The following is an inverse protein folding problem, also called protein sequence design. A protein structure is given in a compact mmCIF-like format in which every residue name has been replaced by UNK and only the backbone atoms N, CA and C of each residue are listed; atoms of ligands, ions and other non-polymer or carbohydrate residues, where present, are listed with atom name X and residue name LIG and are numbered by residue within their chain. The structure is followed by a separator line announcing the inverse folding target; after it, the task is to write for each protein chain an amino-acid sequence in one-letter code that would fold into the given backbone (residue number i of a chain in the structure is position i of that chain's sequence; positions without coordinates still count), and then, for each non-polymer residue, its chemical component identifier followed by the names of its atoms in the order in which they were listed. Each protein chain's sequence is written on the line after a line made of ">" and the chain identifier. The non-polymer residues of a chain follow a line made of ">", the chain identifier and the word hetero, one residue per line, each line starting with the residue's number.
data_IF_161269268877
#
_entry.id   IF_161269268877
#
_cell.length_a   1.000
_cell.length_b   1.000
_cell.length_c   1.000
_cell.angle_alpha   90.00
_cell.angle_beta   90.00
_cell.angle_gamma   90.00
#
_symmetry.space_group_name_H-M   'P 1'
#
loop_
_entity.id
_entity.type
_entity.pdbx_description
1 polymer ?
#
# COMPACT_ATOMS: atom_id res chain seq x y z
N UNK A 1 7.26 2.85 -22.32
CA UNK A 1 7.95 2.28 -21.48
C UNK A 1 7.19 3.28 -20.12
N UNK A 2 6.63 2.72 -18.43
CA UNK A 2 6.41 3.51 -18.02
C UNK A 2 5.92 3.00 -16.32
N UNK A 3 6.51 4.38 -15.44
CA UNK A 3 6.88 4.03 -14.39
C UNK A 3 5.61 4.46 -13.27
N UNK A 4 5.00 3.82 -12.18
CA UNK A 4 4.47 4.28 -11.11
C UNK A 4 4.90 4.33 -9.81
N UNK A 5 4.27 5.64 -9.35
CA UNK A 5 5.17 5.20 -7.87
C UNK A 5 4.16 4.59 -7.07
N UNK A 6 4.78 4.56 -5.64
CA UNK A 6 3.81 4.40 -4.05
C UNK A 6 2.70 4.90 -4.34
N UNK A 7 1.85 4.98 -3.59
CA UNK A 7 0.71 6.12 -3.26
C UNK A 7 0.99 6.63 -2.13
N UNK A 8 1.17 7.94 -2.22
CA UNK A 8 1.57 8.65 -1.01
C UNK A 8 0.73 10.40 -1.37
N UNK A 9 1.03 10.49 0.23
CA UNK A 9 0.14 11.98 0.19
C UNK A 9 0.40 13.08 -0.32
N UNK A 10 0.06 13.92 -0.88
CA UNK A 10 0.05 15.22 -1.68
C UNK A 10 1.10 16.25 -0.73
N UNK A 11 2.32 16.75 -1.32
CA UNK A 11 3.05 17.79 -0.41
C UNK A 11 2.79 19.22 -0.79
N UNK A 12 2.79 20.02 -0.25
CA UNK A 12 2.69 21.51 -0.80
C UNK A 12 3.42 22.53 0.40
N UNK A 13 4.54 23.19 -0.40
CA UNK A 13 5.68 23.78 0.66
C UNK A 13 6.26 22.91 1.42
N UNK A 14 6.65 21.39 1.62
CA UNK A 14 7.24 20.66 2.36
C UNK A 14 6.56 20.18 3.24
N UNK A 15 4.96 20.45 3.62
CA UNK A 15 4.19 19.62 4.20
C UNK A 15 2.80 18.72 3.42
N UNK A 16 2.79 17.95 4.44
CA UNK A 16 1.60 17.08 3.37
C UNK A 16 0.35 18.56 3.80
N UNK A 17 -0.50 17.94 2.63
CA UNK A 17 -1.31 19.09 2.07
C UNK A 17 -2.72 18.64 3.26
N UNK A 18 -3.78 19.28 3.71
CA UNK A 18 -4.48 18.71 4.49
C UNK A 18 -6.19 19.16 3.39
N UNK A 19 -7.39 18.89 3.68
CA UNK A 19 -7.11 17.51 3.44
C UNK A 19 -6.55 16.63 2.87
N UNK A 20 -5.98 14.65 3.90
CA UNK A 20 -4.76 14.11 3.18
C UNK A 20 -5.78 13.77 1.42
N UNK A 21 -4.88 13.91 0.58
CA UNK A 21 -5.14 13.59 -0.72
C UNK A 21 -3.85 12.71 -1.34
N UNK A 22 -4.49 11.46 -1.18
CA UNK A 22 -3.78 10.20 -1.47
C UNK A 22 -3.34 10.12 -2.88
N UNK A 23 -2.12 10.14 -3.67
CA UNK A 23 -2.23 10.33 -4.74
C UNK A 23 -0.80 9.10 -5.88
N UNK A 24 -1.44 8.76 -6.34
CA UNK A 24 -0.95 7.82 -7.37
C UNK A 24 -0.05 8.26 -8.69
N UNK A 25 1.17 8.39 -9.13
CA UNK A 25 1.93 9.53 -9.85
C UNK A 25 2.56 8.58 -11.26
N UNK A 26 2.16 8.80 -12.22
CA UNK A 26 2.39 7.80 -13.48
C UNK A 26 3.24 8.95 -14.35
N UNK A 27 4.52 8.39 -14.54
CA UNK A 27 5.67 8.95 -15.20
C UNK A 27 5.83 8.07 -16.57
N UNK A 28 5.37 8.93 -17.78
CA UNK A 28 5.81 8.21 -19.01
C UNK A 28 6.89 9.21 -19.51
N UNK A 29 7.73 9.00 -20.03
CA UNK A 29 8.79 9.38 -21.07
C UNK A 29 8.44 9.49 -22.38
N UNK A 30 8.09 10.54 -23.24
CA UNK A 30 7.51 11.80 -24.55
C UNK A 30 9.30 11.68 -25.09
N UNK A 31 8.58 10.64 -26.58
CA UNK A 31 9.63 10.55 -27.72
C UNK A 31 9.33 11.48 -29.19
N UNK A 32 10.17 12.27 -29.31
CA UNK A 32 9.76 12.87 -31.18
C UNK A 32 10.11 12.12 -32.01
N UNK A 33 9.89 12.77 -33.21
CA UNK A 33 9.69 11.40 -34.45
C UNK A 33 11.22 11.08 -34.69
N UNK A 34 12.45 11.66 -34.34
CA UNK A 34 13.61 11.15 -34.04
C UNK A 34 14.12 9.90 -33.33
N UNK A 35 13.02 9.56 -32.20
CA UNK A 35 13.08 8.64 -30.94
C UNK A 35 14.08 9.67 -30.08
N UNK A 36 14.45 10.61 -30.26
CA UNK A 36 14.99 11.35 -29.10
C UNK A 36 13.47 11.54 -27.64
N UNK A 37 14.68 11.62 -26.51
CA UNK A 37 13.96 12.31 -25.51
C UNK A 37 13.22 13.61 -25.31
N UNK A 38 11.88 13.94 -25.85
CA UNK A 38 11.61 15.18 -25.76
C UNK A 38 11.30 15.67 -24.05
N UNK A 39 10.42 14.69 -23.87
CA UNK A 39 10.04 15.16 -22.38
C UNK A 39 9.50 14.33 -21.34
N UNK A 40 9.23 14.19 -20.20
CA UNK A 40 8.45 13.56 -19.39
C UNK A 40 6.78 13.76 -19.17
N UNK A 41 5.63 13.11 -19.36
CA UNK A 41 4.96 13.40 -19.07
C UNK A 41 4.65 12.60 -17.43
N UNK A 42 3.83 13.68 -16.47
CA UNK A 42 3.34 12.92 -15.08
C UNK A 42 2.37 13.26 -15.22
N UNK A 43 1.40 11.60 -14.49
CA UNK A 43 0.07 12.05 -14.44
C UNK A 43 0.13 12.03 -12.75
N UNK A 44 -1.10 13.07 -11.83
CA UNK A 44 -1.08 12.79 -10.70
C UNK A 44 -2.59 12.18 -10.88
N UNK A 45 -2.85 10.92 -10.40
CA UNK A 45 -4.36 10.15 -10.25
C UNK A 45 -4.31 10.15 -8.38
N UNK A 46 -5.55 10.82 -8.44
CA UNK A 46 -6.56 10.32 -6.58
C UNK A 46 -6.11 8.79 -6.51
N UNK A 47 -5.86 8.32 -5.58
CA UNK A 47 -5.70 7.30 -4.83
C UNK A 47 -7.26 6.80 -4.22
N UNK A 48 -8.61 7.97 -3.75
CA UNK A 48 -8.82 8.62 -2.72
C UNK A 48 -9.74 7.09 -3.10
N UNK A 49 -10.44 6.95 -4.29
CA UNK A 49 -11.48 5.73 -5.02
C UNK A 49 -11.23 4.90 -4.00
N UNK A 50 -9.71 4.24 -4.54
CA UNK A 50 -9.35 2.53 -4.10
C UNK A 50 -9.79 2.55 -2.68
N UNK A 51 -9.26 3.87 -1.92
CA UNK A 51 -8.81 3.78 -0.47
C UNK A 51 -10.76 3.70 -0.03
N UNK A 52 -11.54 4.49 -0.35
CA UNK A 52 -13.30 4.43 0.08
C UNK A 52 -13.74 2.84 -0.59
N UNK A 53 -13.06 2.69 -1.84
CA UNK A 53 -13.64 1.33 -2.42
C UNK A 53 -13.18 0.35 -0.76
N UNK A 54 -11.95 -0.10 -0.48
CA UNK A 54 -11.51 -0.27 1.14
C UNK A 54 -12.55 -0.37 2.06
N UNK A 55 -13.03 0.73 1.96
CA UNK A 55 -13.12 1.20 3.17
C UNK A 55 -14.78 0.95 3.67
N UNK A 56 -15.61 0.75 2.27
CA UNK A 56 -17.02 0.20 2.04
C UNK A 56 -17.34 -1.22 2.39
N UNK A 57 -16.07 -1.85 1.82
CA UNK A 57 -16.24 -3.33 2.34
C UNK A 57 -15.94 -3.86 4.06
N UNK A 58 -16.81 -4.91 4.68
CA UNK A 58 -17.10 -5.43 5.43
C UNK A 58 -15.83 -5.86 6.11
N UNK A 59 -14.99 -6.20 5.15
CA UNK A 59 -13.54 -6.81 5.50
C UNK A 59 -12.22 -5.94 6.28
N UNK A 60 -11.46 -6.53 6.92
CA UNK A 60 -10.19 -6.01 7.31
C UNK A 60 -9.59 -6.15 6.28
N UNK A 61 -8.96 -4.77 5.83
CA UNK A 61 -8.26 -4.54 4.82
C UNK A 61 -6.48 -3.34 5.13
N UNK A 62 -5.41 -4.10 5.18
CA UNK A 62 -3.99 -3.47 4.96
C UNK A 62 -3.79 -3.56 3.81
N UNK A 63 -3.30 -1.92 3.74
CA UNK A 63 -2.56 -1.69 2.25
C UNK A 63 -1.24 -1.17 2.66
N UNK A 64 -0.37 -1.77 1.75
CA UNK A 64 0.92 -1.26 2.24
C UNK A 64 1.47 -1.16 0.95
N UNK A 65 2.64 0.06 1.06
CA UNK A 65 3.39 0.28 -0.40
C UNK A 65 5.14 -0.95 -0.29
N UNK A 66 5.42 -1.42 -1.31
CA UNK A 66 6.23 -2.60 -1.68
C UNK A 66 7.82 -2.30 -0.71
N UNK A 67 7.37 -1.28 0.40
CA UNK A 67 8.14 -1.14 1.60
C UNK A 67 7.90 -1.94 3.10
N UNK A 68 6.70 -2.46 3.11
CA UNK A 68 5.70 -2.48 4.01
C UNK A 68 4.85 -1.65 4.67
N UNK A 69 5.41 -0.11 4.45
CA UNK A 69 4.91 0.86 4.91
C UNK A 69 3.53 1.14 4.96
N UNK A 70 2.41 1.20 5.74
CA UNK A 70 1.09 1.28 5.48
C UNK A 70 0.57 2.49 5.01
N UNK A 71 -0.30 2.33 4.00
CA UNK A 71 -0.99 3.07 2.92
C UNK A 71 -2.01 3.06 3.77
N UNK A 72 -3.16 2.48 4.19
CA UNK A 72 -4.26 2.06 4.91
C UNK A 72 -4.32 1.16 5.64
N UNK A 73 -4.98 1.32 6.69
CA UNK A 73 -5.73 -0.10 7.56
C UNK A 73 -7.25 0.38 7.84
N UNK A 74 -7.58 -0.36 9.01
CA UNK A 74 -8.79 0.01 9.64
C UNK A 74 -9.04 0.81 10.66
N UNK A 75 -7.69 1.06 11.07
CA UNK A 75 -7.34 2.18 12.46
C UNK A 75 -6.49 2.74 11.59
N UNK A 76 -6.76 4.45 12.27
CA UNK A 76 -5.86 5.28 11.28
C UNK A 76 -4.71 5.42 11.79
N UNK A 77 -4.23 4.81 13.07
CA UNK A 77 -2.56 4.58 13.29
C UNK A 77 -2.05 3.95 12.09
N UNK A 78 -2.56 2.91 11.44
CA UNK A 78 -2.08 2.68 9.73
C UNK A 78 -1.94 3.21 9.15
N UNK A 79 -2.89 4.71 8.97
CA UNK A 79 -2.44 5.58 7.59
C UNK A 79 -1.47 6.60 7.46
N UNK A 80 -1.14 5.91 6.13
CA UNK A 80 0.26 6.69 5.53
C UNK A 80 1.48 6.96 6.62
N UNK A 81 1.86 5.88 7.33
CA UNK A 81 2.92 5.84 8.51
C UNK A 81 3.98 6.75 7.82
N UNK A 82 4.72 6.24 6.51
CA UNK A 82 5.55 6.81 6.29
C UNK A 82 5.70 8.59 5.62
N UNK A 83 4.40 8.76 5.29
CA UNK A 83 4.12 10.10 4.76
C UNK A 83 4.07 11.03 5.92
N UNK A 84 3.55 10.56 7.01
CA UNK A 84 3.36 10.92 8.33
C UNK A 84 4.95 10.90 9.23
N UNK A 85 5.67 10.45 8.70
CA UNK A 85 6.90 10.40 9.47
C UNK A 85 6.59 9.83 10.97
N UNK A 86 5.54 8.21 10.51
CA UNK A 86 5.45 7.63 11.89
C UNK A 86 5.71 5.98 11.08
N UNK A 87 6.97 5.83 11.51
CA UNK A 87 7.01 4.60 10.94
C UNK A 87 7.13 3.30 11.10
N UNK A 88 6.14 2.80 10.80
CA UNK A 88 5.03 1.48 11.36
C UNK A 88 5.26 0.85 10.21
N UNK A 89 5.99 -0.65 10.24
CA UNK A 89 5.78 -1.14 8.87
C UNK A 89 4.42 -2.58 9.40
N UNK A 90 4.20 -3.19 8.38
CA UNK A 90 3.78 -4.50 8.68
C UNK A 90 4.22 -5.80 8.99
N UNK A 91 5.28 -5.84 9.14
CA UNK A 91 6.53 -7.08 9.85
C UNK A 91 6.35 -7.16 11.18
N UNK A 92 6.31 -5.70 11.77
CA UNK A 92 6.32 -5.32 12.70
C UNK A 92 5.21 -5.84 13.71
N UNK A 93 3.80 -5.89 12.78
CA UNK A 93 2.55 -6.16 13.40
C UNK A 93 2.50 -7.28 13.04
N UNK A 94 2.35 -8.21 11.98
CA UNK A 94 1.97 -9.05 11.89
C UNK A 94 3.46 -9.95 11.04
N UNK A 95 3.40 -11.37 11.80
CA UNK A 95 4.61 -12.72 11.19
C UNK A 95 2.86 -13.91 10.36
N UNK A 96 3.60 -13.50 9.44
CA UNK A 96 3.22 -14.35 8.54
C UNK A 96 3.86 -15.61 9.07
N UNK A 97 3.12 -16.73 9.57
CA UNK A 97 3.01 -18.07 9.73
C UNK A 97 2.95 -18.45 8.88
N UNK A 98 3.84 -19.61 8.36
CA UNK A 98 3.69 -20.46 7.04
C UNK A 98 2.86 -21.64 7.15
N UNK A 99 1.78 -21.42 7.97
CA UNK A 99 0.99 -22.76 8.27
C UNK A 99 -0.76 -22.18 8.81
N UNK A 100 -1.46 -21.42 7.68
CA UNK A 100 -2.56 -21.27 7.92
C UNK A 100 -3.28 -22.37 7.06
N UNK A 101 -3.88 -23.31 7.43
CA UNK A 101 -5.07 -23.77 6.94
C UNK A 101 -6.30 -22.79 6.04
N UNK A 102 -6.22 -21.74 6.22
CA UNK A 102 -6.88 -20.73 5.95
C UNK A 102 -6.38 -19.88 4.49
N UNK A 103 -7.46 -19.89 3.64
CA UNK A 103 -7.03 -19.75 2.27
C UNK A 103 -6.79 -18.22 2.58
N UNK A 104 -5.71 -17.57 2.34
CA UNK A 104 -5.25 -16.26 2.14
C UNK A 104 -5.77 -15.83 0.14
N UNK A 105 -7.29 -15.42 0.61
CA UNK A 105 -7.94 -15.34 -1.04
C UNK A 105 -7.05 -13.27 -0.64
N UNK A 106 -6.09 -13.52 -1.63
CA UNK A 106 -5.38 -12.24 -1.78
C UNK A 106 -4.03 -11.69 -1.21
N UNK A 107 -3.27 -12.87 -1.18
CA UNK A 107 -2.36 -12.46 -0.86
C UNK A 107 -1.74 -11.75 -2.90
N UNK A 108 -1.74 -10.42 -3.36
CA UNK A 108 -1.38 -10.18 -4.57
C UNK A 108 0.31 -9.59 -4.02
N UNK A 109 0.79 -10.53 -3.78
CA UNK A 109 2.16 -10.23 -3.99
C UNK A 109 2.23 -9.95 -5.76
N UNK A 110 2.91 -9.25 -5.99
CA UNK A 110 3.71 -8.92 -7.54
C UNK A 110 3.81 -9.97 -8.26
N UNK A 111 4.46 -11.21 -7.65
CA UNK A 111 4.99 -12.34 -8.07
C UNK A 111 4.38 -13.51 -8.95
N UNK A 112 2.62 -12.83 -9.49
CA UNK A 112 2.27 -14.25 -10.24
C UNK A 112 1.36 -13.00 -11.12
N UNK A 113 1.65 -12.01 -11.09
CA UNK A 113 1.12 -11.24 -12.73
C UNK A 113 2.15 -11.31 -13.68
N UNK A 114 2.17 -12.27 -15.04
CA UNK A 114 2.59 -12.35 -16.17
C UNK A 114 3.04 -11.39 -17.06
N UNK A 115 3.32 -10.05 -16.08
CA UNK A 115 3.50 -8.41 -16.99
C UNK A 115 4.07 -7.97 -16.11
N UNK A 116 5.48 -8.60 -15.09
CA UNK A 116 6.60 -7.84 -15.57
C UNK A 116 7.19 -6.79 -16.33
N UNK A 117 6.79 -5.73 -16.06
CA UNK A 117 7.51 -4.05 -17.01
C UNK A 117 9.23 -4.10 -15.53
N UNK A 118 9.94 -4.22 -16.14
CA UNK A 118 11.35 -3.92 -15.36
C UNK A 118 11.46 -2.72 -14.73
N UNK A 119 10.41 -1.42 -14.86
CA UNK A 119 10.08 -0.42 -14.84
C UNK A 119 8.85 0.15 -13.86
N UNK A 120 8.37 -0.71 -13.29
CA UNK A 120 7.39 -0.47 -12.09
C UNK A 120 7.47 -0.89 -10.70
N UNK A 121 8.13 -0.24 -9.81
CA UNK A 121 8.08 -0.14 -8.43
C UNK A 121 6.92 -0.15 -7.68
N UNK A 122 6.17 0.05 -8.15
CA UNK A 122 4.35 0.18 -7.82
C UNK A 122 4.08 -1.48 -7.37
N UNK A 123 4.33 -1.91 -6.28
CA UNK A 123 4.05 -3.49 -5.40
C UNK A 123 2.96 -3.15 -4.78
N UNK A 124 1.83 -2.74 -4.80
CA UNK A 124 0.35 -2.50 -3.75
C UNK A 124 0.28 -3.99 -3.02
N UNK A 125 0.05 -4.23 -1.69
CA UNK A 125 -0.10 -5.39 -1.56
C UNK A 125 -1.06 -5.09 -0.51
N UNK A 126 -1.87 -5.55 -1.14
CA UNK A 126 -3.75 -5.74 -0.48
C UNK A 126 -3.42 -6.99 0.50
N UNK A 127 -4.18 -6.87 1.71
CA UNK A 127 -4.22 -7.86 3.10
C UNK A 127 -5.55 -8.01 2.87
N UNK A 128 -6.38 -9.10 2.79
CA UNK A 128 -7.51 -9.34 3.61
C UNK A 128 -7.35 -10.03 4.79
N UNK A 129 -7.00 -9.88 6.01
CA UNK A 129 -7.50 -10.30 7.05
C UNK A 129 -9.18 -10.95 7.53
N UNK A 130 -9.27 -12.53 7.31
CA UNK A 130 -10.43 -12.86 7.83
C UNK A 130 -10.64 -12.08 9.32
N UNK A 131 -12.36 -11.69 9.65
CA UNK A 131 -12.93 -11.29 10.45
C UNK A 131 -12.82 -12.81 11.66
N UNK A 132 -11.71 -12.78 12.61
CA UNK A 132 -11.27 -13.21 13.55
C UNK A 132 -10.18 -14.83 13.40
N UNK A 133 -9.51 -14.53 14.66
CA UNK A 133 -9.00 -15.47 15.31
C UNK A 133 -7.31 -15.93 14.43
N UNK A 134 -6.80 -15.86 13.51
CA UNK A 134 -5.42 -16.40 13.20
C UNK A 134 -3.95 -15.72 13.25
N UNK A 135 -4.43 -14.31 12.99
CA UNK A 135 -3.20 -13.31 12.89
C UNK A 135 -3.44 -13.12 13.95
N UNK A 136 -1.92 -13.44 14.91
CA UNK A 136 -1.66 -12.95 16.13
C UNK A 136 -1.15 -12.01 15.92
N UNK A 137 -1.68 -10.70 16.40
CA UNK A 137 -1.58 -9.80 16.21
C UNK A 137 -1.14 -8.68 17.37
N UNK A 138 0.26 -8.85 17.56
CA UNK A 138 1.58 -8.54 18.69
C UNK A 138 1.42 -7.66 18.79
N UNK A 139 0.28 -6.67 19.28
CA UNK A 139 -0.13 -5.21 19.49
C UNK A 139 0.50 -5.44 21.07
N UNK A 140 1.73 -4.38 21.37
CA UNK A 140 2.32 -4.44 22.37
C UNK A 140 1.18 -3.26 24.06
N UNK A 141 0.05 -3.81 23.83
CA UNK A 141 -1.00 -3.56 24.85
C UNK A 141 -0.88 -4.51 26.38
N UNK A 142 -0.48 -3.84 27.27
CA UNK A 142 -0.57 -4.57 28.33
C UNK A 142 -1.74 -5.97 28.59
N UNK A 143 -1.63 -6.75 29.04
CA UNK A 143 -2.13 -8.13 29.18
C UNK A 143 -3.03 -8.90 29.20
N UNK A 144 -3.33 -9.60 28.14
CA UNK A 144 -4.11 -11.33 28.50
C UNK A 144 -3.59 -12.40 27.92
N UNK A 145 -3.18 -13.44 28.18
CA UNK A 145 -3.19 -14.49 27.95
C UNK A 145 -4.18 -15.51 27.04
N UNK A 146 -3.90 -15.65 26.01
CA UNK A 146 -4.52 -16.75 25.01
C UNK A 146 -4.18 -17.44 23.88
N UNK A 147 -4.67 -18.62 24.76
CA UNK A 147 -4.04 -19.87 24.46
C UNK A 147 -5.29 -20.54 23.08
N UNK A 148 -3.83 -21.09 22.25
CA UNK A 148 -4.32 -21.50 20.82
C UNK A 148 -5.40 -23.01 21.20
#
# INVERSE_FOLDING_TARGET
>A
MHFASRISLNFENNKVQRPFTPVLRIAMPLFDADNDLFGLLVLNSSAKQLIELLDSDTGEYYLTDHQGHYIYGPDTVFHYTRDLARPRMFDDDFKLHSTAKGVLMGYISTAQIPFRSPYSKSSIVVIRAPVMRCLSRQLRFRNRPQHC
#
